data_IF_824584444246
#
_entry.id   IF_824584444246
#
_cell.length_a   1.000
_cell.length_b   1.000
_cell.length_c   1.000
_cell.angle_alpha   90.00
_cell.angle_beta   90.00
_cell.angle_gamma   90.00
#
_symmetry.space_group_name_H-M   'P 1'
#
loop_
_entity.id
_entity.type
_entity.pdbx_description
1 polymer ?
#
# COMPACT_ATOMS: atom_id res chain seq x y z
N UNK A 1 -7.07 2.91 -19.48
CA UNK A 1 -6.89 1.80 -20.66
C UNK A 1 -5.85 1.61 -21.59
N UNK A 2 -5.36 2.91 -21.65
CA UNK A 2 -4.41 3.69 -22.52
C UNK A 2 -3.03 2.72 -22.10
N UNK A 3 -2.30 3.36 -20.66
CA UNK A 3 -1.87 2.81 -19.70
C UNK A 3 -1.25 1.38 -19.73
N UNK A 4 -2.38 1.17 -19.45
CA UNK A 4 -2.32 -0.92 -19.29
C UNK A 4 -1.97 -0.93 -20.71
N UNK A 5 -2.28 -0.82 -21.71
CA UNK A 5 -2.50 -1.37 -23.00
C UNK A 5 -0.79 -0.93 -23.77
N UNK A 6 -0.34 0.10 -23.69
CA UNK A 6 0.75 0.66 -23.63
C UNK A 6 2.02 -0.14 -22.49
N UNK A 7 1.82 -0.38 -21.54
CA UNK A 7 2.99 -1.19 -21.20
C UNK A 7 2.63 -2.56 -21.44
N UNK A 8 1.64 -3.43 -21.96
CA UNK A 8 1.16 -4.85 -22.57
C UNK A 8 2.06 -4.64 -24.12
N UNK A 9 1.82 -3.60 -24.85
CA UNK A 9 2.55 -3.84 -25.57
C UNK A 9 4.14 -3.48 -25.81
N UNK A 10 4.95 -2.99 -24.60
CA UNK A 10 6.01 -2.80 -24.27
C UNK A 10 6.66 -3.85 -24.13
N UNK A 11 6.18 -5.04 -23.05
CA UNK A 11 6.49 -6.52 -22.62
C UNK A 11 5.84 -7.25 -23.77
N UNK A 12 5.26 -6.84 -24.38
CA UNK A 12 5.21 -8.23 -25.90
C UNK A 12 6.10 -8.10 -26.94
N UNK A 13 6.96 -6.81 -27.17
CA UNK A 13 7.97 -6.48 -27.76
C UNK A 13 9.49 -6.54 -27.40
N UNK A 14 9.33 -7.80 -27.01
CA UNK A 14 10.84 -7.99 -26.48
C UNK A 14 10.68 -9.52 -26.13
N UNK A 15 12.17 -10.04 -25.87
CA UNK A 15 12.42 -11.21 -25.80
C UNK A 15 11.61 -11.37 -24.35
N UNK A 16 11.18 -11.18 -23.77
CA UNK A 16 10.13 -11.20 -22.46
C UNK A 16 9.26 -12.63 -22.59
N UNK A 17 9.49 -13.44 -21.97
CA UNK A 17 8.01 -14.33 -21.89
C UNK A 17 7.14 -14.12 -20.50
N UNK A 18 6.10 -14.08 -20.60
CA UNK A 18 5.30 -13.28 -19.56
C UNK A 18 4.65 -14.63 -18.98
N UNK A 19 4.28 -15.12 -17.59
CA UNK A 19 3.74 -16.27 -16.96
C UNK A 19 2.35 -15.48 -16.27
N UNK A 20 1.34 -15.98 -16.49
CA UNK A 20 0.28 -15.43 -15.35
C UNK A 20 -0.21 -16.04 -14.41
N UNK A 21 -0.09 -16.17 -13.41
CA UNK A 21 -0.16 -16.97 -12.08
C UNK A 21 0.24 -16.36 -10.63
N UNK A 22 0.05 -17.39 -9.78
CA UNK A 22 0.34 -17.38 -8.39
C UNK A 22 2.16 -17.67 -8.63
N UNK A 23 3.13 -17.31 -8.29
CA UNK A 23 4.17 -17.44 -8.37
C UNK A 23 4.56 -17.78 -6.57
N UNK A 24 5.24 -19.34 -6.81
CA UNK A 24 6.07 -19.58 -4.97
C UNK A 24 7.58 -20.05 -5.00
N UNK A 25 8.17 -19.89 -4.40
CA UNK A 25 9.62 -20.76 -4.28
C UNK A 25 9.36 -22.13 -4.21
N UNK A 26 10.10 -22.89 -4.90
CA UNK A 26 10.40 -23.97 -4.64
C UNK A 26 11.66 -24.22 -3.60
N UNK A 27 12.92 -23.48 -4.51
CA UNK A 27 14.36 -23.45 -3.63
C UNK A 27 14.64 -22.61 -4.63
N UNK A 28 16.03 -21.78 -3.97
CA UNK A 28 16.72 -20.35 -4.34
C UNK A 28 16.66 -20.69 -5.99
N UNK A 29 16.69 -21.16 -6.62
CA UNK A 29 16.93 -21.49 -8.18
C UNK A 29 15.59 -21.29 -9.11
N UNK A 30 14.42 -21.86 -8.17
CA UNK A 30 13.73 -22.65 -8.72
C UNK A 30 12.19 -21.97 -8.50
N UNK A 31 11.05 -21.72 -9.35
CA UNK A 31 9.73 -20.98 -9.05
C UNK A 31 8.58 -21.45 -9.56
N UNK A 32 7.57 -22.66 -8.56
CA UNK A 32 6.57 -22.82 -9.10
C UNK A 32 5.47 -21.69 -9.79
N UNK A 33 4.58 -21.44 -10.67
CA UNK A 33 3.28 -20.80 -10.98
C UNK A 33 2.39 -21.39 -11.02
N UNK A 34 1.57 -21.05 -10.27
CA UNK A 34 0.37 -22.02 -10.67
C UNK A 34 -1.27 -21.03 -11.27
N UNK A 35 -1.62 -21.46 -12.00
CA UNK A 35 -2.60 -21.01 -12.63
C UNK A 35 -4.05 -21.95 -13.15
N UNK A 36 -5.04 -21.72 -12.22
CA UNK A 36 -5.82 -22.39 -12.22
C UNK A 36 -5.49 -24.09 -11.79
N UNK A 37 -5.64 -24.96 -13.10
CA UNK A 37 -5.10 -26.15 -12.92
C UNK A 37 -3.75 -26.54 -13.70
N UNK A 38 -2.95 -25.80 -13.79
CA UNK A 38 -1.93 -25.45 -14.68
C UNK A 38 -0.45 -25.37 -13.34
N UNK A 39 -0.04 -26.34 -13.41
CA UNK A 39 1.33 -25.61 -12.40
C UNK A 39 2.51 -25.72 -13.57
N UNK A 40 3.70 -24.91 -13.70
CA UNK A 40 4.34 -24.38 -14.24
C UNK A 40 5.90 -24.40 -13.52
N UNK A 41 6.95 -24.99 -13.68
CA UNK A 41 8.04 -24.50 -13.20
C UNK A 41 9.16 -24.00 -14.02
N UNK A 42 9.70 -23.10 -13.41
CA UNK A 42 10.82 -22.45 -14.55
C UNK A 42 12.24 -22.52 -13.10
N UNK A 43 13.26 -22.59 -14.14
CA UNK A 43 14.23 -22.06 -13.17
C UNK A 43 15.31 -20.86 -13.66
N UNK A 44 15.79 -19.87 -12.83
CA UNK A 44 16.80 -18.95 -13.29
C UNK A 44 17.92 -18.85 -12.23
N UNK A 45 19.06 -18.31 -13.04
CA UNK A 45 20.35 -17.70 -12.52
C UNK A 45 19.84 -16.61 -11.23
N UNK A 46 19.46 -15.67 -11.69
CA UNK A 46 18.72 -14.48 -10.73
C UNK A 46 17.51 -14.17 -10.73
N UNK A 47 17.18 -13.71 -9.48
CA UNK A 47 15.32 -14.11 -9.22
C UNK A 47 15.43 -12.19 -8.52
N UNK A 48 13.85 -11.89 -8.85
CA UNK A 48 14.13 -10.41 -8.46
C UNK A 48 11.94 -10.33 -7.69
N UNK A 49 12.19 -10.17 -6.42
CA UNK A 49 10.99 -10.12 -6.04
C UNK A 49 10.48 -8.40 -5.96
N UNK A 50 9.21 -8.78 -6.51
CA UNK A 50 8.90 -6.95 -6.76
C UNK A 50 7.32 -7.76 -6.46
N UNK A 51 6.73 -7.53 -5.58
CA UNK A 51 5.39 -8.77 -5.09
C UNK A 51 4.92 -7.35 -4.64
N UNK A 52 4.96 -6.24 -4.17
CA UNK A 52 4.50 -5.39 -3.31
C UNK A 52 4.44 -5.15 -2.46
N UNK A 53 3.29 -4.66 -2.02
CA UNK A 53 2.15 -4.48 -0.80
C UNK A 53 0.84 -4.69 -0.92
N UNK A 54 0.28 -4.70 -0.26
CA UNK A 54 -1.18 -5.23 0.36
C UNK A 54 -1.84 -4.08 1.31
N UNK A 55 -2.88 -3.91 1.41
CA UNK A 55 -3.41 -3.34 2.86
C UNK A 55 -3.41 -4.11 4.21
N UNK A 56 -3.14 -2.99 5.44
CA UNK A 56 -2.88 -3.78 6.40
C UNK A 56 -4.82 -3.69 6.99
N UNK A 57 -5.00 -4.26 7.32
CA UNK A 57 -6.52 -4.24 8.22
C UNK A 57 -6.16 -4.59 9.82
N UNK A 58 -6.70 -4.19 11.09
CA UNK A 58 -6.96 -4.54 12.42
C UNK A 58 -7.33 -6.02 12.54
N UNK A 59 -7.27 -7.13 12.97
CA UNK A 59 -7.75 -8.30 13.17
C UNK A 59 -8.89 -8.28 13.54
N UNK A 60 -9.54 -7.35 14.30
CA UNK A 60 -11.44 -7.66 14.36
C UNK A 60 -12.09 -6.02 13.62
N UNK A 61 -11.09 -5.85 12.31
CA UNK A 61 -11.54 -4.73 11.80
C UNK A 61 -11.21 -5.00 10.08
N UNK A 62 -12.08 -5.68 9.44
CA UNK A 62 -11.79 -6.40 7.70
C UNK A 62 -13.02 -6.15 6.87
N UNK A 63 -12.70 -5.29 5.65
CA UNK A 63 -13.94 -4.98 4.85
C UNK A 63 -14.56 -5.70 4.24
N UNK A 64 -15.96 -5.72 4.49
CA UNK A 64 -16.97 -6.28 4.19
C UNK A 64 -17.38 -6.03 2.70
N UNK A 65 -16.75 -5.75 2.11
CA UNK A 65 -17.32 -4.77 0.77
C UNK A 65 -18.99 -4.17 0.45
N UNK A 66 -19.06 -3.77 1.17
CA UNK A 66 -20.44 -2.91 1.77
C UNK A 66 -20.57 -1.63 2.46
N UNK A 67 -20.24 -1.48 3.81
CA UNK A 67 -19.98 -0.45 3.96
C UNK A 67 -18.51 -0.47 4.69
N UNK A 68 -18.16 -1.58 4.94
CA UNK A 68 -16.41 -1.40 5.92
C UNK A 68 -15.93 -1.58 4.50
N UNK A 69 -14.64 -1.19 3.84
CA UNK A 69 -14.33 -0.78 2.45
C UNK A 69 -12.69 -0.58 2.60
N UNK A 70 -11.72 -1.02 1.66
CA UNK A 70 -10.72 -0.82 1.47
C UNK A 70 -10.21 0.63 -0.09
N UNK A 71 -9.28 0.86 0.12
CA UNK A 71 -8.98 2.24 -1.06
C UNK A 71 -9.23 1.30 -2.82
N UNK A 72 -9.23 -0.61 -2.92
CA UNK A 72 -9.54 -1.25 -3.92
C UNK A 72 -10.87 -0.83 -4.39
N UNK A 73 -11.76 -0.97 -3.30
CA UNK A 73 -13.26 -1.31 -3.45
C UNK A 73 -13.78 0.24 -3.88
N UNK A 74 -13.54 1.67 -3.25
CA UNK A 74 -13.91 2.92 -3.33
C UNK A 74 -13.04 3.23 -4.94
N UNK A 75 -11.74 2.92 -5.30
CA UNK A 75 -11.08 3.12 -6.55
C UNK A 75 -12.39 2.39 -8.03
N UNK A 76 -12.99 1.46 -7.36
CA UNK A 76 -13.62 0.48 -8.62
C UNK A 76 -15.09 1.10 -7.91
N UNK A 77 -15.62 1.88 -7.09
CA UNK A 77 -17.23 2.03 -6.69
C UNK A 77 -17.43 3.10 -8.14
N UNK A 78 -18.82 2.82 -8.14
CA UNK A 78 -19.66 4.20 -9.17
C UNK A 78 -20.67 4.76 -8.27
N UNK A 79 -20.41 4.90 -7.23
CA UNK A 79 -21.89 5.67 -6.21
C UNK A 79 -21.36 6.39 -5.24
N UNK A 80 -21.29 7.03 -4.67
CA UNK A 80 -20.30 8.29 -3.51
C UNK A 80 -21.33 7.99 -2.56
N UNK A 81 -20.84 7.95 -1.56
CA UNK A 81 -21.71 7.99 0.22
C UNK A 81 -22.21 9.76 0.21
N UNK A 82 -23.40 9.80 1.26
CA UNK A 82 -23.29 10.82 1.44
C UNK A 82 -22.34 11.67 2.55
N UNK A 83 -22.00 10.52 2.87
CA UNK A 83 -20.52 10.67 4.97
C UNK A 83 -20.39 9.51 4.36
N UNK A 84 -18.55 10.03 4.99
CA UNK A 84 -17.30 9.02 4.94
C UNK A 84 -16.81 9.04 5.96
N UNK A 85 -16.09 7.91 7.05
CA UNK A 85 -15.42 8.00 8.10
C UNK A 85 -14.22 7.19 7.00
N UNK A 86 -13.10 7.88 7.12
CA UNK A 86 -11.32 7.07 6.69
C UNK A 86 -10.52 7.23 8.31
N UNK A 87 -10.67 5.85 8.48
CA UNK A 87 -9.63 5.55 9.58
C UNK A 87 -8.08 5.64 8.41
N UNK A 88 -7.40 6.01 9.46
CA UNK A 88 -5.88 6.32 9.00
C UNK A 88 -5.68 7.81 8.64
N UNK A 89 -4.40 8.50 8.97
CA UNK A 89 -4.58 10.08 8.22
C UNK A 89 -3.18 9.85 7.32
N UNK A 90 -2.84 8.97 6.78
CA UNK A 90 -1.74 8.34 6.61
C UNK A 90 -2.03 9.19 4.87
N UNK A 91 -1.33 8.91 3.71
CA UNK A 91 -0.78 9.08 2.28
C UNK A 91 -2.72 9.12 1.58
N UNK A 92 -2.91 7.76 1.98
CA UNK A 92 -4.09 7.10 1.27
C UNK A 92 -5.59 7.67 1.82
N UNK A 93 -5.49 7.71 3.09
CA UNK A 93 -6.50 8.55 3.72
C UNK A 93 -6.40 10.06 3.61
N UNK A 94 -5.55 11.02 3.31
CA UNK A 94 -5.81 11.96 2.93
C UNK A 94 -6.28 12.38 1.87
N UNK A 95 -5.34 11.74 0.56
CA UNK A 95 -6.14 12.12 -0.63
C UNK A 95 -6.99 11.55 -1.10
N UNK A 96 -7.83 10.74 -0.24
CA UNK A 96 -9.38 10.13 -0.23
C UNK A 96 -10.14 10.89 0.12
N UNK A 97 -10.01 11.42 1.35
CA UNK A 97 -10.54 12.55 2.16
C UNK A 97 -10.64 13.56 1.09
N UNK A 98 -9.88 14.16 0.43
CA UNK A 98 -9.74 15.56 -0.31
C UNK A 98 -10.55 14.84 -1.67
N UNK A 99 -10.37 14.16 -2.13
CA UNK A 99 -11.24 13.29 -3.27
C UNK A 99 -12.62 13.15 -2.99
N UNK A 100 -13.16 12.43 -1.94
CA UNK A 100 -14.32 12.44 -1.41
C UNK A 100 -15.24 14.23 -1.26
N UNK A 101 -14.58 14.75 0.00
CA UNK A 101 -14.69 16.11 -0.26
C UNK A 101 -15.12 17.11 -1.09
N UNK A 102 -14.36 16.64 -2.18
CA UNK A 102 -14.20 17.65 -3.64
C UNK A 102 -15.74 17.50 -4.27
N UNK A 103 -15.98 16.26 -4.11
CA UNK A 103 -17.44 15.70 -4.83
C UNK A 103 -18.67 15.89 -3.66
N UNK A 104 -18.22 16.50 -2.81
CA UNK A 104 -19.34 17.08 -1.39
C UNK A 104 -19.65 16.01 -0.42
N UNK A 105 -18.93 14.95 -0.78
CA UNK A 105 -18.84 14.06 0.86
C UNK A 105 -19.17 14.57 1.74
N UNK A 106 -19.68 14.48 2.88
CA UNK A 106 -19.14 14.94 4.34
C UNK A 106 -17.93 13.40 4.99
N UNK A 107 -16.68 14.16 5.06
CA UNK A 107 -15.52 13.47 5.03
C UNK A 107 -15.50 14.10 6.74
N UNK A 108 -15.03 12.56 6.95
CA UNK A 108 -14.11 12.81 8.65
C UNK A 108 -13.07 11.70 8.57
N UNK A 109 -11.92 12.45 9.18
CA UNK A 109 -10.43 11.48 8.86
C UNK A 109 -10.30 10.53 10.32
N UNK A 110 -10.32 9.95 10.92
CA UNK A 110 -9.87 9.28 12.24
C UNK A 110 -8.63 9.12 12.07
N UNK A 111 -7.56 9.37 13.09
CA UNK A 111 -6.12 8.96 13.07
C UNK A 111 -5.77 9.01 14.44
N UNK A 112 -5.10 7.83 14.72
CA UNK A 112 -4.46 6.92 15.96
C UNK A 112 -3.61 7.47 16.76
N UNK A 113 -2.84 8.52 16.42
CA UNK A 113 -1.58 9.11 17.02
C UNK A 113 -1.55 10.73 16.79
N UNK A 114 -1.09 11.29 17.24
CA UNK A 114 -1.45 12.72 17.63
C UNK A 114 -1.42 13.68 16.03
N UNK A 115 -1.01 13.21 15.00
CA UNK A 115 -1.15 13.78 14.04
C UNK A 115 -1.44 12.97 12.43
N UNK A 116 -2.27 13.44 11.63
CA UNK A 116 -2.25 12.99 10.38
C UNK A 116 -1.49 13.54 9.87
N UNK A 117 0.00 12.40 8.72
CA UNK A 117 0.86 12.54 8.07
C UNK A 117 1.96 12.56 9.07
N UNK A 118 1.92 11.94 10.11
CA UNK A 118 2.90 12.01 11.39
C UNK A 118 4.62 11.87 10.90
N UNK A 119 4.93 11.56 9.52
CA UNK A 119 5.87 10.96 9.27
C UNK A 119 6.50 12.70 8.05
N UNK A 120 5.69 13.55 7.53
CA UNK A 120 5.79 14.53 7.14
C UNK A 120 6.22 16.12 8.16
N UNK A 121 6.89 16.71 7.59
CA UNK A 121 7.10 18.33 8.68
C UNK A 121 5.81 18.95 8.80
N UNK A 122 5.68 19.08 10.21
CA UNK A 122 4.43 19.99 10.82
C UNK A 122 4.45 21.07 10.26
N UNK A 123 5.14 22.14 9.81
CA UNK A 123 4.54 23.14 9.13
C UNK A 123 3.91 22.85 7.73
N UNK A 124 3.96 21.56 7.30
CA UNK A 124 2.99 21.31 6.13
C UNK A 124 1.90 21.15 6.17
N UNK A 125 1.99 19.84 7.56
CA UNK A 125 0.70 19.65 7.76
C UNK A 125 0.01 20.33 8.79
N UNK A 126 0.32 21.36 9.12
CA UNK A 126 -0.55 22.32 9.85
C UNK A 126 -1.40 22.90 8.96
N UNK A 127 -1.12 23.71 7.25
CA UNK A 127 -1.41 24.26 6.26
C UNK A 127 -2.05 23.58 5.49
N UNK A 128 -2.09 22.35 5.65
CA UNK A 128 -3.02 21.13 4.76
C UNK A 128 -3.91 20.89 5.76
N UNK A 129 -3.78 20.82 6.96
CA UNK A 129 -4.97 20.66 8.52
C UNK A 129 -5.94 22.23 8.50
N UNK A 130 -5.24 23.07 7.90
CA UNK A 130 -6.07 24.47 8.24
C UNK A 130 -7.30 24.17 7.27
N UNK A 131 -6.46 23.98 6.24
CA UNK A 131 -6.99 23.60 4.23
C UNK A 131 -8.22 22.81 4.63
N UNK A 132 -8.31 21.88 5.29
CA UNK A 132 -9.20 20.91 5.13
C UNK A 132 -10.34 21.00 5.98
N UNK A 133 -10.04 21.83 7.16
CA UNK A 133 -10.66 22.30 8.26
C UNK A 133 -11.93 23.41 7.37
N UNK A 134 -11.16 24.32 7.02
CA UNK A 134 -11.71 25.39 6.49
C UNK A 134 -12.89 24.45 5.22
N UNK A 135 -12.72 23.58 4.63
CA UNK A 135 -13.37 23.32 3.07
C UNK A 135 -13.90 22.30 3.93
N UNK A 136 -14.14 22.05 5.48
CA UNK A 136 -15.50 21.04 5.93
C UNK A 136 -15.09 19.57 6.60
N UNK A 137 -14.19 19.46 6.10
CA UNK A 137 -12.90 18.05 6.41
C UNK A 137 -13.43 17.89 7.73
N UNK A 138 -13.55 16.95 8.48
CA UNK A 138 -13.37 16.76 10.16
C UNK A 138 -12.29 15.62 10.51
N UNK A 139 -11.56 16.18 10.99
CA UNK A 139 -10.37 15.38 11.62
C UNK A 139 -9.98 14.96 13.14
N UNK A 140 -10.06 13.99 13.87
CA UNK A 140 -10.01 13.54 14.91
C UNK A 140 -8.61 12.52 15.02
N UNK A 141 -7.38 13.49 15.24
CA UNK A 141 -6.65 12.81 16.08
C UNK A 141 -6.35 12.24 17.43
N UNK A 142 -5.80 11.39 17.63
CA UNK A 142 -5.40 10.97 19.32
C UNK A 142 -6.55 10.20 19.57
N UNK A 143 -7.04 9.35 18.59
CA UNK A 143 -8.29 8.49 18.34
C UNK A 143 -8.57 7.34 18.02
N UNK A 144 -9.49 6.44 18.63
CA UNK A 144 -9.65 5.38 18.05
C UNK A 144 -10.71 4.62 18.18
N UNK A 145 -10.92 3.99 17.67
CA UNK A 145 -12.56 3.27 17.36
C UNK A 145 -12.36 2.05 18.41
N UNK A 146 -13.70 2.14 19.22
CA UNK A 146 -13.95 0.84 20.18
C UNK A 146 -14.68 0.15 20.16
N UNK A 147 -16.29 0.40 18.89
CA UNK A 147 -17.11 -0.15 18.50
C UNK A 147 -17.48 0.69 17.27
N UNK A 148 -18.16 -0.87 16.76
CA UNK A 148 -18.86 -0.53 15.39
C UNK A 148 -20.17 -1.28 15.29
N UNK A 149 -21.03 -0.79 15.14
CA UNK A 149 -22.70 -1.34 14.70
C UNK A 149 -22.92 -1.05 13.18
N UNK A 150 -22.99 -2.14 12.47
CA UNK A 150 -23.31 -1.45 11.02
C UNK A 150 -24.81 -2.29 10.72
N UNK A 151 -25.84 -1.05 10.31
CA UNK A 151 -26.99 -1.13 10.07
C UNK A 151 -27.31 -1.28 8.76
N UNK A 152 -28.66 -2.00 8.26
CA UNK A 152 -28.73 -1.69 6.80
C UNK A 152 -28.51 -0.51 5.75
N UNK A 153 -28.54 1.07 6.16
CA UNK A 153 -28.52 1.75 5.63
C UNK A 153 -27.48 2.82 6.09
N UNK A 154 -26.48 2.14 7.25
CA UNK A 154 -25.68 3.41 7.95
C UNK A 154 -24.69 2.53 8.75
N UNK A 155 -23.08 2.86 8.90
CA UNK A 155 -22.38 2.38 10.07
C UNK A 155 -22.49 3.38 11.25
N UNK A 156 -22.88 3.11 12.80
CA UNK A 156 -22.13 3.75 13.79
C UNK A 156 -21.45 3.48 14.51
N UNK A 157 -20.03 4.32 14.59
CA UNK A 157 -18.97 4.37 15.01
C UNK A 157 -18.59 4.87 15.89
N UNK A 158 -18.51 4.03 17.87
CA UNK A 158 -18.04 4.41 18.89
C UNK A 158 -16.78 4.61 18.61
N UNK A 159 -16.36 6.28 18.96
CA UNK A 159 -14.42 6.86 19.00
C UNK A 159 -14.44 6.97 20.66
N UNK A 160 -13.31 6.83 20.58
CA UNK A 160 -12.50 7.13 22.04
C UNK A 160 -11.90 7.95 21.69
N UNK A 161 -11.61 9.09 22.45
CA UNK A 161 -10.15 10.17 22.68
C UNK A 161 -9.58 10.34 24.19
N UNK A 162 -8.74 11.00 24.44
CA UNK A 162 -7.93 11.18 26.01
C UNK A 162 -9.41 11.75 26.88
N UNK A 163 -10.51 12.23 26.29
CA UNK A 163 -11.38 12.60 26.85
C UNK A 163 -13.02 12.82 27.10
N UNK A 164 -13.22 12.04 25.66
CA UNK A 164 -14.31 11.98 25.25
C UNK A 164 -14.62 10.53 24.63
N UNK A 165 -15.63 10.16 25.18
CA UNK A 165 -16.92 9.01 23.79
C UNK A 165 -17.30 9.77 23.09
N UNK A 166 -17.68 9.45 21.49
CA UNK A 166 -18.22 9.77 20.75
C UNK A 166 -18.89 8.72 19.99
N UNK A 167 -20.39 8.94 19.79
CA UNK A 167 -20.88 8.18 18.20
C UNK A 167 -21.10 8.76 17.56
N UNK A 168 -20.52 8.39 16.08
CA UNK A 168 -21.19 9.29 14.69
C UNK A 168 -21.30 8.13 13.92
N UNK A 169 -22.37 8.56 13.14
CA UNK A 169 -23.19 7.54 11.98
C UNK A 169 -22.39 7.94 10.28
N UNK A 170 -22.24 7.32 9.71
CA UNK A 170 -21.65 7.17 8.35
C UNK A 170 -22.01 6.28 7.03
N UNK A 171 -22.61 6.62 5.95
CA UNK A 171 -23.28 5.68 5.13
C UNK A 171 -21.24 4.47 5.06
N UNK A 172 -20.18 4.66 5.19
CA UNK A 172 -19.16 4.18 4.12
C UNK A 172 -17.78 4.13 5.19
N UNK A 173 -17.41 3.25 5.78
CA UNK A 173 -16.24 3.12 6.83
C UNK A 173 -14.98 2.85 5.61
N UNK A 174 -13.87 3.63 5.36
CA UNK A 174 -12.73 3.49 4.57
C UNK A 174 -11.62 3.01 5.48
N UNK A 175 -11.06 1.75 5.17
CA UNK A 175 -9.93 1.58 5.86
C UNK A 175 -8.63 2.07 4.78
N UNK A 176 -7.92 2.96 5.48
CA UNK A 176 -6.54 3.25 5.31
C UNK A 176 -5.21 3.33 6.63
N UNK A 177 -5.60 1.68 7.24
CA UNK A 177 -4.63 1.73 7.89
C UNK A 177 -3.51 1.36 8.28
N UNK A 178 -2.92 1.47 6.89
CA UNK A 178 -1.41 1.46 6.63
C UNK A 178 -1.42 -0.12 5.12
N UNK A 179 -0.14 -0.51 4.94
CA UNK A 179 0.04 -1.42 4.09
C UNK A 179 0.95 -2.51 4.73
N UNK A 180 1.23 -3.34 4.46
CA UNK A 180 2.03 -4.71 4.36
C UNK A 180 2.63 -5.77 3.17
N UNK A 181 3.97 -5.64 3.33
CA UNK A 181 4.45 -6.68 2.47
C UNK A 181 3.73 -8.09 1.63
N UNK A 182 3.33 -8.26 0.64
CA UNK A 182 2.96 -9.39 -0.24
C UNK A 182 3.99 -10.30 -0.40
N UNK A 183 4.08 -10.53 0.83
CA UNK A 183 5.44 -12.14 1.21
C UNK A 183 4.45 -13.37 1.40
N UNK A 184 3.21 -13.37 1.57
CA UNK A 184 2.54 -14.35 2.46
C UNK A 184 2.40 -16.02 1.62
N UNK A 185 2.08 -15.96 0.48
CA UNK A 185 2.38 -17.36 -0.48
C UNK A 185 3.52 -17.77 -1.19
N UNK A 186 4.75 -16.89 -1.55
CA UNK A 186 6.03 -17.03 -1.94
C UNK A 186 6.60 -17.91 -1.45
N UNK A 187 6.15 -18.79 -0.42
CA UNK A 187 7.16 -19.79 0.44
C UNK A 187 8.31 -19.83 0.67
N UNK A 188 8.62 -18.27 1.20
CA UNK A 188 10.19 -17.99 1.54
C UNK A 188 11.18 -18.76 2.61
N UNK A 189 10.24 -20.17 3.19
CA UNK A 189 10.54 -20.57 4.15
C UNK A 189 11.84 -21.58 3.23
N UNK A 190 11.73 -21.85 2.06
CA UNK A 190 11.58 -22.69 1.04
C UNK A 190 13.60 -22.06 0.50
N UNK A 191 13.75 -20.93 0.31
CA UNK A 191 14.99 -20.37 0.38
C UNK A 191 15.53 -19.66 1.44
N UNK A 192 15.35 -19.70 2.25
CA UNK A 192 16.05 -19.22 3.75
C UNK A 192 16.26 -17.51 3.76
N UNK A 193 15.32 -17.23 2.48
CA UNK A 193 15.18 -15.36 2.64
C UNK A 193 14.69 -14.49 3.68
N UNK A 194 15.18 -13.77 4.70
CA UNK A 194 15.24 -13.74 6.10
C UNK A 194 14.11 -12.46 5.74
N UNK A 195 13.02 -12.49 6.69
CA UNK A 195 12.52 -11.01 6.66
C UNK A 195 12.46 -10.17 7.77
N UNK A 196 12.08 -9.20 8.22
CA UNK A 196 12.04 -8.20 9.26
C UNK A 196 10.90 -8.60 10.12
N UNK A 197 10.15 -7.84 11.65
CA UNK A 197 9.27 -8.53 12.30
C UNK A 197 7.86 -7.90 11.82
N UNK A 198 7.86 -6.95 10.54
CA UNK A 198 6.50 -6.45 9.85
C UNK A 198 6.38 -8.09 8.59
N UNK A 199 7.57 -8.42 8.36
CA UNK A 199 7.12 -9.25 6.96
C UNK A 199 8.28 -9.03 6.02
N UNK A 200 8.72 -7.13 5.88
CA UNK A 200 9.23 -6.61 5.01
C UNK A 200 10.61 -7.84 4.57
N UNK A 201 10.89 -7.89 3.24
CA UNK A 201 11.98 -9.07 2.39
C UNK A 201 13.43 -7.68 3.39
N UNK A 202 14.50 -8.52 3.98
CA UNK A 202 15.54 -7.74 3.86
C UNK A 202 16.90 -7.73 2.94
N UNK A 203 17.20 -6.70 2.61
CA UNK A 203 17.85 -6.49 1.58
C UNK A 203 19.11 -6.03 2.08
N UNK A 204 20.35 -5.56 1.49
CA UNK A 204 21.47 -4.89 1.57
C UNK A 204 21.20 -3.41 0.76
N UNK A 205 22.25 -2.91 0.47
CA UNK A 205 22.24 -1.25 -0.64
C UNK A 205 22.35 -1.82 -2.48
N UNK A 206 22.62 -3.24 -2.25
CA UNK A 206 22.33 -3.52 -3.86
C UNK A 206 21.27 -4.19 -3.99
N UNK A 207 19.86 -4.17 -3.05
CA UNK A 207 18.49 -4.80 -3.32
C UNK A 207 19.22 -6.57 -3.17
N UNK A 208 20.16 -7.08 -2.78
CA UNK A 208 20.55 -8.36 -2.87
C UNK A 208 20.01 -9.00 -1.21
N UNK A 209 19.16 -9.80 -1.20
CA UNK A 209 18.85 -10.46 0.20
C UNK A 209 20.41 -11.49 0.76
N UNK A 210 19.40 -12.12 1.85
CA UNK A 210 21.01 -12.91 2.43
C UNK A 210 21.16 -14.17 1.81
N UNK A 211 20.45 -14.53 0.05
CA UNK A 211 20.36 -15.35 -0.73
C UNK A 211 21.52 -14.64 -2.17
N UNK A 212 22.17 -15.35 -2.16
CA UNK A 212 23.25 -14.44 -3.60
C UNK A 212 22.77 -14.22 -4.77
N UNK A 213 21.56 -15.14 -5.37
CA UNK A 213 20.86 -14.73 -6.36
C UNK A 213 19.46 -14.41 -6.03
N UNK A 214 19.01 -13.90 -5.25
CA UNK A 214 17.65 -13.44 -4.79
C UNK A 214 17.27 -12.07 -4.37
N UNK A 215 17.34 -10.77 -5.17
CA UNK A 215 16.99 -9.95 -5.12
C UNK A 215 15.36 -9.35 -4.76
N UNK A 216 14.83 -8.25 -3.72
CA UNK A 216 13.57 -7.67 -3.47
C UNK A 216 13.59 -6.27 -3.65
N UNK A 217 12.82 -5.34 -3.95
CA UNK A 217 12.34 -3.63 -4.50
C UNK A 217 11.08 -3.67 -4.59
N UNK A 218 10.65 -2.51 -4.30
CA UNK A 218 9.55 -1.62 -4.26
C UNK A 218 9.05 -2.26 -3.05
N UNK A 219 7.44 -2.28 -2.44
CA UNK A 219 6.67 -2.03 -1.38
C UNK A 219 7.19 -3.32 -0.57
N UNK A 220 7.54 -4.17 -1.05
CA UNK A 220 7.81 -5.64 -0.63
C UNK A 220 9.46 -5.63 0.38
N UNK A 221 10.22 -4.68 0.49
CA UNK A 221 11.28 -4.11 1.41
C UNK A 221 11.09 -3.14 2.05
N UNK A 222 10.14 -2.73 1.74
CA UNK A 222 9.65 -1.36 3.20
C UNK A 222 9.93 -0.13 2.56
N UNK A 223 10.13 0.68 3.48
CA UNK A 223 10.54 2.27 3.29
C UNK A 223 9.19 2.80 2.63
N UNK A 224 9.79 3.83 1.87
CA UNK A 224 8.92 5.00 1.10
C UNK A 224 8.44 4.05 -0.34
N UNK A 225 6.79 3.69 0.13
CA UNK A 225 6.04 2.45 -0.81
C UNK A 225 5.49 3.25 -2.24
N UNK A 226 6.94 3.45 -3.22
CA UNK A 226 6.21 4.49 -4.03
C UNK A 226 6.73 3.85 -5.61
N UNK A 227 6.17 4.14 -6.46
CA UNK A 227 6.05 3.07 -7.40
C UNK A 227 7.25 3.93 -8.39
N UNK A 228 7.46 5.13 -8.42
CA UNK A 228 9.00 5.67 -8.71
C UNK A 228 9.99 5.27 -8.53
N UNK A 229 10.35 4.95 -6.63
CA UNK A 229 11.56 4.13 -6.15
C UNK A 229 11.33 2.83 -6.56
N UNK A 230 10.13 2.25 -6.81
CA UNK A 230 10.40 0.94 -7.12
C UNK A 230 10.96 0.69 -8.46
N UNK A 231 10.56 1.46 -9.42
CA UNK A 231 11.28 1.40 -10.51
C UNK A 231 12.79 1.61 -11.17
N UNK A 232 13.39 2.85 -9.70
CA UNK A 232 14.69 2.76 -9.86
C UNK A 232 15.26 1.93 -8.93
N UNK A 233 14.89 1.07 -8.11
CA UNK A 233 15.35 -0.11 -7.29
C UNK A 233 15.47 -0.95 -9.03
N UNK A 234 14.91 -0.93 -9.44
CA UNK A 234 14.34 -2.29 -10.77
C UNK A 234 15.99 -2.28 -11.57
N UNK A 235 16.02 -0.44 -12.01
CA UNK A 235 17.18 -0.88 -12.91
C UNK A 235 18.06 -0.68 -12.20
N UNK A 236 18.80 -0.24 -10.71
CA UNK A 236 19.73 -0.25 -10.14
C UNK A 236 19.98 -1.96 -9.79
N UNK A 237 19.10 -2.32 -10.18
CA UNK A 237 19.22 -4.45 -9.75
C UNK A 237 20.11 -4.85 -10.84
N UNK A 238 19.16 -4.49 -11.78
CA UNK A 238 19.52 -4.98 -13.25
C UNK A 238 20.99 -4.46 -13.65
N UNK A 239 21.55 -3.50 -13.13
CA UNK A 239 22.74 -2.88 -13.74
C UNK A 239 23.93 -3.15 -12.81
N UNK A 240 23.61 -3.48 -11.45
CA UNK A 240 24.42 -4.73 -10.70
C UNK A 240 24.53 -5.90 -11.66
N UNK A 241 23.74 -6.67 -11.44
CA UNK A 241 23.63 -7.85 -11.97
C UNK A 241 24.44 -7.71 -13.75
N UNK A 242 24.79 -7.10 -14.29
CA UNK A 242 25.17 -6.87 -15.61
C UNK A 242 26.62 -6.33 -15.02
N UNK A 243 26.75 -5.65 -14.28
CA UNK A 243 27.70 -4.80 -14.43
C UNK A 243 28.24 -4.62 -12.37
N UNK A 244 28.41 -5.80 -11.76
CA UNK A 244 28.91 -5.78 -10.72
C UNK A 244 29.83 -4.50 -10.11
N UNK A 245 30.73 -4.53 -10.75
CA UNK A 245 31.67 -3.00 -10.18
C UNK A 245 31.14 -1.57 -10.05
N UNK A 246 29.81 -2.09 -10.57
CA UNK A 246 29.42 -0.20 -10.52
C UNK A 246 28.82 0.35 -9.15
N UNK A 247 29.47 1.35 -9.08
CA UNK A 247 29.03 2.39 -7.50
C UNK A 247 27.94 2.63 -7.54
N UNK A 248 26.78 2.49 -7.01
CA UNK A 248 25.37 2.84 -7.03
C UNK A 248 25.20 4.35 -6.06
N UNK A 249 25.20 5.77 -6.77
CA UNK A 249 24.82 6.39 -5.94
C UNK A 249 23.41 6.49 -5.30
N UNK A 250 22.95 6.88 -3.99
CA UNK A 250 22.16 6.90 -3.65
C UNK A 250 21.36 8.46 -4.49
N UNK A 251 20.06 8.06 -4.33
CA UNK A 251 18.99 8.38 -5.40
C UNK A 251 18.07 9.23 -4.12
N UNK A 252 17.64 10.70 -4.59
CA UNK A 252 16.55 11.26 -3.62
C UNK A 252 15.21 11.01 -4.45
N UNK A 253 14.35 10.45 -3.54
CA UNK A 253 12.96 9.70 -3.75
C UNK A 253 11.84 11.07 -3.32
N UNK A 254 11.11 11.92 -4.06
CA UNK A 254 10.63 13.12 -3.92
C UNK A 254 9.15 11.95 -3.43
N UNK A 255 8.74 12.85 -2.43
CA UNK A 255 6.89 11.97 -1.92
C UNK A 255 6.65 13.31 -2.46
N UNK A 256 5.04 12.34 -2.79
CA UNK A 256 4.12 13.62 -3.24
C UNK A 256 2.55 13.51 -2.72
N UNK A 257 2.19 14.59 -2.18
CA UNK A 257 0.49 13.84 -1.50
C UNK A 257 -0.26 14.38 -2.95
N UNK A 258 -1.31 14.30 -3.39
CA UNK A 258 -2.37 14.52 -4.35
C UNK A 258 -3.51 14.81 -3.50
N UNK A 259 -3.31 16.12 -3.23
CA UNK A 259 -4.12 17.36 -2.88
C UNK A 259 -3.62 18.72 -3.04
N UNK A 260 -5.24 19.59 -2.74
CA UNK A 260 -4.27 20.92 -2.33
C UNK A 260 -4.44 21.30 -1.14
N UNK A 261 -3.65 22.18 -0.68
CA UNK A 261 -2.96 22.51 0.26
C UNK A 261 -4.43 23.79 0.93
#
# INVERSE_FOLDING_TARGET
KRLKSGLTNLLSNKDITIFDGEASFINKNEISIKNRNKVIKISSNNIIISTGSKPFFPDNLKPNNKRIVDSDYVLNSKELPSSICILGGGYIGIEFAYLYNSFGVDVTIVESTNSILGFVDNEIVNELRKNYLKNGIKILESTKINEIDEKDDSISISFSNVNDQVDLNFDLLLLSTGRIPNTDNLELKNTKVKTDNFGFIKVDNKYLTNIDNIYAIGDVIGGSMLAHKASEEGSKVIEGIINPDIIKEDFIVPACIYCQP
#
